data_IF_530179984034
#
_entry.id   IF_530179984034
#
_cell.length_a   1.000
_cell.length_b   1.000
_cell.length_c   1.000
_cell.angle_alpha   90.00
_cell.angle_beta   90.00
_cell.angle_gamma   90.00
#
_symmetry.space_group_name_H-M   'P 1'
#
loop_
_entity.id
_entity.type
_entity.pdbx_description
1 polymer ?
#
# COMPACT_ATOMS: atom_id res chain seq x y z
N UNK A 1 14.00 -12.11 4.64
CA UNK A 1 13.03 -12.56 2.97
C UNK A 1 13.31 -11.49 3.04
N UNK A 2 14.24 -11.10 2.51
CA UNK A 2 14.33 -9.49 2.04
C UNK A 2 14.38 -9.75 0.07
N UNK A 3 14.40 -10.98 -0.14
CA UNK A 3 14.60 -11.13 -1.76
C UNK A 3 13.18 -11.58 -2.35
N UNK A 4 12.16 -11.55 -1.97
CA UNK A 4 10.93 -11.96 -2.63
C UNK A 4 10.12 -10.69 -3.35
N UNK A 5 10.28 -9.49 -2.81
CA UNK A 5 9.90 -8.66 -3.49
C UNK A 5 11.30 -7.82 -4.41
N UNK A 6 12.19 -8.13 -4.35
CA UNK A 6 13.47 -7.20 -4.87
C UNK A 6 13.50 -8.63 -6.29
N UNK A 7 13.10 -8.97 -6.78
CA UNK A 7 12.81 -10.28 -7.76
C UNK A 7 11.53 -10.10 -9.06
N UNK A 8 11.18 -8.58 -9.03
CA UNK A 8 10.22 -8.72 -9.98
C UNK A 8 10.74 -7.17 -10.98
N UNK A 9 12.34 -7.80 -11.16
CA UNK A 9 13.20 -7.37 -12.00
C UNK A 9 13.75 -7.93 -13.39
N UNK A 10 12.47 -9.06 -13.74
CA UNK A 10 11.87 -9.16 -15.29
C UNK A 10 11.38 -7.65 -15.82
N UNK A 11 12.60 -7.37 -16.22
CA UNK A 11 11.81 -6.07 -17.58
C UNK A 11 10.47 -5.60 -17.92
N UNK A 12 9.74 -5.61 -16.80
CA UNK A 12 9.07 -4.72 -17.41
C UNK A 12 8.67 -3.18 -18.02
N UNK A 13 8.87 -3.87 -19.32
CA UNK A 13 8.75 -2.56 -20.94
C UNK A 13 8.36 -1.50 -20.59
N UNK A 14 9.04 -0.43 -20.65
CA UNK A 14 8.97 0.97 -20.27
C UNK A 14 7.79 1.29 -21.51
N UNK A 15 6.85 0.60 -21.36
CA UNK A 15 5.72 0.90 -22.36
C UNK A 15 4.52 0.92 -21.16
N UNK A 16 4.06 1.67 -20.47
CA UNK A 16 2.81 2.15 -19.79
C UNK A 16 2.35 3.08 -20.20
N UNK A 17 2.91 3.90 -20.74
CA UNK A 17 2.93 5.62 -21.12
C UNK A 17 2.41 5.66 -22.62
N UNK A 18 2.97 4.79 -23.51
CA UNK A 18 3.08 4.37 -25.11
C UNK A 18 1.64 4.17 -25.16
N UNK A 19 0.68 3.41 -25.00
CA UNK A 19 -0.87 2.80 -25.36
C UNK A 19 -1.48 3.92 -25.35
N UNK A 20 -1.64 4.76 -24.32
CA UNK A 20 -2.42 5.94 -24.46
C UNK A 20 -2.91 6.82 -25.85
N UNK A 21 -4.22 6.67 -26.33
CA UNK A 21 -3.71 7.63 -27.56
C UNK A 21 -4.04 8.80 -27.29
N UNK A 22 -3.27 9.61 -28.14
CA UNK A 22 -3.43 11.47 -28.20
C UNK A 22 -4.66 11.30 -28.78
N UNK A 23 -5.14 12.36 -28.16
CA UNK A 23 -6.52 13.02 -28.79
C UNK A 23 -6.54 13.65 -30.30
N UNK A 24 -7.59 13.98 -31.20
CA UNK A 24 -7.07 14.13 -32.58
C UNK A 24 -6.61 15.90 -32.71
N UNK A 25 -5.63 16.69 -33.10
CA UNK A 25 -5.26 17.63 -33.67
C UNK A 25 -5.47 18.26 -34.78
N UNK A 26 -6.13 18.96 -35.09
CA UNK A 26 -6.38 19.20 -36.70
C UNK A 26 -5.30 19.27 -37.57
N UNK A 27 -5.80 19.03 -38.65
CA UNK A 27 -4.36 18.97 -40.04
C UNK A 27 -4.87 20.32 -40.55
N UNK A 28 -3.05 20.58 -41.11
CA UNK A 28 -3.08 21.71 -41.55
C UNK A 28 -2.27 21.28 -43.29
N UNK A 29 -3.19 21.50 -44.49
CA UNK A 29 -2.81 21.09 -45.41
C UNK A 29 -1.21 21.72 -46.11
N UNK A 30 -0.63 21.12 -46.64
CA UNK A 30 0.82 21.40 -47.79
C UNK A 30 1.00 20.72 -48.55
N UNK A 31 0.94 20.56 -50.06
CA UNK A 31 1.18 20.24 -51.16
C UNK A 31 1.99 19.14 -51.15
N UNK A 32 1.57 17.98 -51.94
CA UNK A 32 2.52 16.90 -53.03
C UNK A 32 3.29 17.55 -54.23
N UNK A 33 4.45 17.26 -54.79
CA UNK A 33 5.06 16.87 -56.13
C UNK A 33 6.10 15.82 -56.04
N UNK A 34 5.77 15.01 -56.90
CA UNK A 34 7.09 13.78 -56.78
C UNK A 34 8.14 14.20 -57.88
N UNK A 35 9.38 13.62 -57.31
CA UNK A 35 10.56 13.75 -58.13
C UNK A 35 11.29 12.30 -57.76
N UNK A 36 12.00 11.34 -59.16
CA UNK A 36 12.35 10.74 -59.40
C UNK A 36 14.25 10.40 -59.13
N UNK A 37 14.80 9.27 -58.65
CA UNK A 37 16.06 9.19 -58.01
C UNK A 37 16.31 9.24 -59.27
N UNK A 38 18.19 9.61 -59.33
CA UNK A 38 18.93 9.51 -60.82
C UNK A 38 19.85 8.50 -60.26
N UNK A 39 20.64 7.65 -60.97
CA UNK A 39 21.31 6.31 -61.02
C UNK A 39 22.66 6.73 -60.27
N UNK A 40 22.96 5.07 -59.42
CA UNK A 40 24.08 4.75 -59.01
C UNK A 40 25.72 5.08 -59.26
N UNK A 41 26.79 5.76 -58.41
CA UNK A 41 27.70 5.67 -58.64
C UNK A 41 28.57 5.07 -57.41
N UNK A 42 28.95 3.70 -57.59
CA UNK A 42 30.07 2.86 -57.19
C UNK A 42 31.45 3.81 -57.03
N UNK A 43 31.94 4.31 -55.53
CA UNK A 43 33.14 4.52 -55.69
C UNK A 43 34.46 3.22 -55.33
N UNK A 44 35.37 3.41 -55.72
CA UNK A 44 36.43 2.07 -55.61
C UNK A 44 36.59 2.46 -54.01
N UNK A 45 37.14 0.90 -53.86
CA UNK A 45 37.19 -0.15 -53.07
C UNK A 45 38.85 0.45 -52.45
N UNK A 46 39.68 1.09 -52.02
CA UNK A 46 40.97 1.29 -51.75
C UNK A 46 41.09 0.45 -50.31
N UNK A 47 41.98 -0.48 -50.26
CA UNK A 47 41.63 -1.56 -49.13
C UNK A 47 43.07 -0.31 -48.32
N UNK A 48 42.32 0.29 -46.91
CA UNK A 48 43.46 1.21 -46.02
C UNK A 48 43.01 0.27 -45.15
N UNK A 49 44.05 -0.38 -44.46
CA UNK A 49 44.45 -1.07 -43.29
C UNK A 49 44.38 -0.64 -42.01
N UNK A 50 42.94 -1.62 -41.75
CA UNK A 50 42.78 -1.37 -39.67
C UNK A 50 44.13 -1.39 -39.15
N UNK A 51 44.70 0.00 -39.08
CA UNK A 51 45.75 0.02 -37.73
C UNK A 51 44.84 0.22 -36.59
N UNK A 52 44.67 -0.88 -35.35
CA UNK A 52 44.11 -0.56 -34.02
C UNK A 52 44.86 0.20 -33.50
N UNK A 53 44.17 1.63 -33.41
CA UNK A 53 44.68 2.85 -32.44
C UNK A 53 44.25 2.58 -31.21
N UNK A 54 45.62 2.06 -30.06
CA UNK A 54 45.61 2.51 -29.02
C UNK A 54 44.29 1.53 -27.79
N UNK A 55 45.24 0.49 -27.74
CA UNK A 55 44.51 -0.05 -26.65
C UNK A 55 44.35 -0.40 -25.58
N UNK A 56 44.51 0.95 -24.98
CA UNK A 56 45.02 1.23 -23.79
C UNK A 56 44.28 2.67 -23.23
N UNK A 57 43.50 2.77 -23.99
CA UNK A 57 41.88 4.11 -23.72
C UNK A 57 40.47 3.60 -23.41
N UNK A 58 40.98 2.25 -23.51
CA UNK A 58 39.47 1.13 -22.74
C UNK A 58 39.50 0.93 -21.48
N UNK A 59 40.11 2.28 -20.71
CA UNK A 59 39.98 1.90 -19.05
C UNK A 59 38.43 2.18 -18.79
N UNK A 60 37.49 1.15 -18.55
CA UNK A 60 36.28 1.50 -18.12
C UNK A 60 36.13 2.73 -17.34
N UNK A 61 35.47 3.92 -17.80
CA UNK A 61 35.02 4.95 -16.96
C UNK A 61 33.95 3.90 -16.10
N UNK A 62 34.25 4.56 -14.89
CA UNK A 62 33.37 3.91 -13.63
C UNK A 62 32.13 4.51 -13.70
N UNK A 63 31.23 3.18 -14.21
CA UNK A 63 29.77 3.64 -14.66
C UNK A 63 28.48 4.40 -13.68
N UNK A 64 29.06 4.68 -12.38
CA UNK A 64 29.09 5.43 -11.35
C UNK A 64 30.23 6.15 -11.18
N UNK A 65 30.52 7.46 -11.38
CA UNK A 65 31.43 8.45 -10.86
C UNK A 65 31.60 8.47 -9.22
N UNK A 66 32.59 8.02 -8.25
CA UNK A 66 32.19 8.27 -6.99
C UNK A 66 31.44 9.04 -6.61
N UNK A 67 30.65 9.05 -5.87
CA UNK A 67 29.82 9.95 -5.57
C UNK A 67 30.36 10.70 -4.15
N UNK A 68 30.62 11.74 -4.03
CA UNK A 68 31.11 12.77 -3.00
C UNK A 68 30.72 12.49 -1.58
N UNK A 69 31.64 12.40 -0.78
CA UNK A 69 31.16 11.92 1.11
C UNK A 69 29.90 12.57 1.14
N UNK A 70 30.14 13.93 0.31
CA UNK A 70 28.91 15.34 0.89
C UNK A 70 28.00 14.79 -0.16
N UNK A 71 27.41 13.87 -1.05
CA UNK A 71 26.61 13.69 -1.61
C UNK A 71 25.59 12.78 -1.14
N UNK A 72 26.93 11.83 -0.79
CA UNK A 72 25.66 11.06 -0.14
C UNK A 72 25.32 11.08 1.80
N UNK A 73 26.10 11.42 2.27
CA UNK A 73 25.28 12.64 3.71
C UNK A 73 24.36 13.62 3.37
N UNK A 74 24.45 14.24 1.80
CA UNK A 74 22.83 14.38 1.63
C UNK A 74 21.49 13.95 1.63
N UNK A 75 21.91 12.61 0.67
CA UNK A 75 20.99 11.39 0.31
C UNK A 75 20.39 11.21 1.10
N UNK A 76 21.56 10.65 2.33
CA UNK A 76 21.23 10.00 3.47
C UNK A 76 20.42 11.23 4.75
N UNK A 77 20.96 12.36 5.05
CA UNK A 77 19.67 13.22 5.65
C UNK A 77 18.17 13.45 4.96
N UNK A 78 17.93 13.43 3.27
CA UNK A 78 16.82 13.02 3.24
C UNK A 78 16.19 12.14 3.64
N UNK A 79 16.84 11.12 3.28
CA UNK A 79 16.44 9.79 3.42
C UNK A 79 15.76 10.08 5.42
N UNK A 80 16.66 10.32 5.93
CA UNK A 80 16.53 10.80 7.51
C UNK A 80 15.23 11.33 8.04
N UNK A 81 14.86 12.65 7.34
CA UNK A 81 14.13 13.34 7.15
C UNK A 81 12.94 12.75 7.39
N UNK A 82 12.84 12.05 5.80
CA UNK A 82 11.54 10.92 5.98
C UNK A 82 11.27 9.72 6.34
N UNK A 83 12.08 8.81 7.06
CA UNK A 83 12.28 7.57 7.37
C UNK A 83 11.88 8.46 8.88
N UNK A 84 12.30 8.92 9.78
CA UNK A 84 12.01 9.23 10.92
C UNK A 84 10.45 9.49 11.32
N UNK A 85 9.74 10.46 10.47
CA UNK A 85 8.21 10.58 10.80
C UNK A 85 7.70 9.68 10.28
N UNK A 86 8.04 8.44 9.20
CA UNK A 86 7.26 7.30 9.01
C UNK A 86 7.20 6.99 10.26
N UNK A 87 8.49 6.25 10.45
CA UNK A 87 8.66 5.51 11.59
C UNK A 87 8.29 5.56 12.87
N UNK A 88 7.90 7.26 13.41
CA UNK A 88 7.05 7.53 14.34
C UNK A 88 5.80 7.11 13.99
N UNK A 89 5.03 7.00 13.16
CA UNK A 89 3.29 7.16 12.55
C UNK A 89 3.24 5.52 12.49
N UNK A 90 4.31 4.46 12.19
CA UNK A 90 4.41 3.35 12.78
C UNK A 90 4.14 2.76 13.53
N UNK A 91 4.71 3.57 15.03
CA UNK A 91 4.99 3.26 16.03
C UNK A 91 3.62 3.64 16.88
N UNK A 92 2.69 4.45 16.39
CA UNK A 92 1.56 4.71 16.83
C UNK A 92 0.76 3.63 16.72
N UNK A 93 0.59 3.41 15.48
CA UNK A 93 -0.35 2.32 14.83
C UNK A 93 -0.20 0.75 15.83
N UNK A 94 0.97 0.57 16.40
CA UNK A 94 0.86 -0.23 17.10
C UNK A 94 0.10 0.03 18.63
N UNK A 95 0.65 1.70 19.32
CA UNK A 95 -0.01 1.75 20.80
C UNK A 95 -1.78 2.25 20.26
N UNK A 96 -1.78 1.82 19.12
CA UNK A 96 -3.53 2.21 18.49
C UNK A 96 -3.99 0.38 19.14
N UNK A 97 -3.17 -0.69 18.23
CA UNK A 97 -3.57 -2.11 18.59
C UNK A 97 -3.58 -2.20 19.95
N UNK A 98 -2.77 -2.11 20.80
CA UNK A 98 -2.27 -1.98 22.04
C UNK A 98 -3.52 -1.89 23.04
N UNK A 99 -4.13 -0.40 22.51
CA UNK A 99 -5.01 0.03 23.50
C UNK A 99 -6.48 -0.46 23.31
N UNK A 100 -6.82 -0.85 21.86
CA UNK A 100 -7.64 -2.44 21.38
C UNK A 100 -7.83 -3.34 22.90
N UNK A 101 -6.56 -3.61 22.76
CA UNK A 101 -6.37 -5.44 23.41
C UNK A 101 -6.56 -5.25 24.97
N UNK A 102 -6.15 -4.06 25.22
CA UNK A 102 -6.25 -3.24 27.25
C UNK A 102 -7.41 -3.34 26.56
N UNK A 103 -8.58 -2.66 26.03
CA UNK A 103 -10.05 -2.59 26.52
C UNK A 103 -10.43 -3.84 26.87
N UNK A 104 -10.44 -4.68 25.43
CA UNK A 104 -10.63 -5.86 25.36
C UNK A 104 -10.76 -6.66 26.86
N UNK A 105 -9.03 -6.71 26.94
CA UNK A 105 -8.77 -7.98 28.61
C UNK A 105 -9.47 -7.11 29.96
N UNK A 106 -10.27 -5.76 29.61
CA UNK A 106 -10.87 -5.30 30.86
C UNK A 106 -12.16 -5.77 31.13
N UNK A 107 -12.27 -5.49 29.83
CA UNK A 107 -14.15 -6.49 29.53
C UNK A 107 -13.75 -8.34 30.35
N UNK A 108 -12.88 -8.69 30.11
CA UNK A 108 -12.83 -10.16 30.90
C UNK A 108 -12.49 -10.99 29.54
N UNK A 109 -12.27 -11.98 29.96
CA UNK A 109 -10.96 -12.88 29.21
C UNK A 109 -11.92 -13.58 28.29
N UNK A 110 -13.07 -13.76 27.96
CA UNK A 110 -14.27 -14.19 26.60
C UNK A 110 -14.04 -13.08 25.91
N UNK A 111 -14.24 -11.92 26.39
CA UNK A 111 -14.05 -10.64 25.00
C UNK A 111 -12.68 -10.59 24.87
N UNK A 112 -11.71 -10.85 25.32
CA UNK A 112 -10.53 -11.03 24.84
C UNK A 112 -9.90 -11.99 23.60
N UNK A 113 -10.87 -13.04 24.09
CA UNK A 113 -10.43 -14.04 22.99
C UNK A 113 -11.69 -13.86 21.90
N UNK A 114 -12.38 -13.82 21.63
CA UNK A 114 -13.15 -13.54 21.07
C UNK A 114 -13.07 -12.06 19.91
N UNK A 115 -12.70 -11.17 20.59
CA UNK A 115 -12.13 -10.05 20.02
C UNK A 115 -10.69 -9.85 19.16
N UNK A 116 -9.70 -10.89 19.59
CA UNK A 116 -8.56 -11.66 19.06
C UNK A 116 -8.66 -12.39 18.14
N UNK A 117 -10.13 -13.23 18.02
CA UNK A 117 -10.40 -14.03 16.92
C UNK A 117 -11.08 -13.36 15.98
N UNK A 118 -11.58 -12.68 16.01
CA UNK A 118 -12.40 -11.29 15.22
C UNK A 118 -11.22 -10.42 14.55
N UNK A 119 -9.99 -10.46 15.12
CA UNK A 119 -8.97 -9.34 14.91
C UNK A 119 -8.64 -10.15 13.73
N UNK A 120 -8.13 -11.13 14.21
CA UNK A 120 -7.56 -12.09 13.35
C UNK A 120 -8.08 -12.12 11.91
N UNK A 121 -9.19 -12.93 11.92
CA UNK A 121 -10.06 -13.36 11.09
C UNK A 121 -10.86 -11.83 10.03
N UNK A 122 -10.76 -10.79 10.43
CA UNK A 122 -10.76 -9.77 9.98
C UNK A 122 -9.40 -8.79 9.11
N UNK A 123 -8.13 -9.54 9.76
CA UNK A 123 -6.82 -8.84 9.28
C UNK A 123 -6.49 -10.10 8.02
N UNK A 124 -7.05 -10.83 7.93
CA UNK A 124 -6.55 -12.22 6.97
C UNK A 124 -8.00 -11.87 5.63
N UNK A 125 -8.95 -11.98 6.40
CA UNK A 125 -9.77 -11.94 5.63
C UNK A 125 -10.45 -10.42 4.42
N UNK A 126 -9.99 -9.51 5.19
CA UNK A 126 -10.23 -8.07 4.23
C UNK A 126 -9.47 -7.46 4.99
N UNK A 127 -8.44 -6.54 6.03
CA UNK A 127 -7.74 -5.60 6.46
C UNK A 127 -6.44 -5.71 5.14
N UNK A 128 -5.85 -7.13 5.01
CA UNK A 128 -4.77 -7.73 4.52
C UNK A 128 -4.90 -7.55 2.21
N UNK A 129 -6.38 -7.84 2.36
CA UNK A 129 -7.12 -8.02 0.97
C UNK A 129 -7.14 -6.42 0.18
N UNK A 130 -7.48 -5.46 1.28
CA UNK A 130 -7.77 -3.87 0.86
C UNK A 130 -6.52 -3.23 0.79
N UNK A 131 -5.67 -3.82 1.48
CA UNK A 131 -3.93 -2.59 1.82
C UNK A 131 -3.11 -3.20 0.91
N UNK A 132 -3.63 -4.95 0.38
CA UNK A 132 -3.06 -5.96 -0.71
C UNK A 132 -3.28 -5.05 -2.43
N UNK A 133 -4.39 -4.67 -2.78
CA UNK A 133 -4.98 -4.11 -3.72
C UNK A 133 -4.74 -2.85 -3.78
N UNK A 134 -5.05 -1.83 -3.00
CA UNK A 134 -4.59 -0.60 -2.78
C UNK A 134 -3.64 -0.88 -3.49
N UNK A 135 -2.30 -1.67 -2.70
CA UNK A 135 -0.68 -1.49 -3.19
C UNK A 135 -0.16 -1.41 -4.44
N UNK A 136 -1.38 -2.38 -5.20
CA UNK A 136 -1.10 -1.83 -6.58
C UNK A 136 -1.29 -0.71 -7.54
N UNK A 137 -1.69 0.28 -7.16
CA UNK A 137 -1.87 1.74 -7.14
C UNK A 137 -0.22 2.25 -7.74
N UNK A 138 0.43 2.10 -6.46
CA UNK A 138 1.72 2.51 -6.27
C UNK A 138 2.44 2.64 -7.78
N UNK A 139 2.91 1.31 -7.99
CA UNK A 139 3.80 1.60 -9.60
C UNK A 139 2.79 2.72 -10.65
N UNK A 140 1.79 2.90 -10.67
CA UNK A 140 0.71 3.54 -11.97
C UNK A 140 0.88 4.82 -11.28
N UNK A 141 0.90 5.36 -9.63
CA UNK A 141 0.69 6.77 -9.68
C UNK A 141 2.69 7.04 -9.83
N UNK A 142 3.48 6.34 -9.33
CA UNK A 142 4.78 7.21 -9.29
C UNK A 142 5.20 7.00 -10.89
N UNK A 143 5.07 6.40 -11.88
CA UNK A 143 5.17 6.26 -13.46
C UNK A 143 4.74 7.56 -13.84
N UNK A 144 2.83 7.66 -13.49
CA UNK A 144 2.70 9.23 -13.68
C UNK A 144 2.84 9.99 -13.19
N UNK A 145 3.37 10.10 -12.28
CA UNK A 145 3.82 11.47 -11.55
C UNK A 145 5.28 12.14 -11.74
N UNK A 146 6.52 10.76 -12.08
CA UNK A 146 7.95 10.87 -12.83
C UNK A 146 7.76 11.19 -14.43
N UNK A 147 6.38 10.91 -14.74
CA UNK A 147 5.81 11.45 -16.20
C UNK A 147 6.51 12.97 -16.89
N UNK A 148 6.98 13.02 -18.00
CA UNK A 148 6.89 14.48 -18.20
C UNK A 148 5.85 14.67 -19.55
N UNK A 149 4.84 14.14 -19.07
CA UNK A 149 3.72 14.33 -19.32
C UNK A 149 2.45 15.12 -18.93
N UNK A 150 1.94 15.91 -19.74
CA UNK A 150 1.17 17.32 -19.23
C UNK A 150 -0.40 16.84 -18.51
N UNK A 151 -0.54 15.58 -18.77
CA UNK A 151 -1.78 14.68 -18.33
C UNK A 151 -1.23 13.82 -17.34
N UNK A 152 -0.55 13.98 -17.05
CA UNK A 152 -0.72 13.07 -15.72
C UNK A 152 -1.05 13.32 -14.35
N UNK A 153 -1.90 14.62 -13.93
CA UNK A 153 -2.86 14.67 -13.15
C UNK A 153 -3.88 13.97 -13.48
N UNK A 154 -4.58 13.84 -14.91
CA UNK A 154 -5.84 13.50 -14.87
C UNK A 154 -5.57 11.59 -14.76
N UNK A 155 -4.40 11.26 -15.40
CA UNK A 155 -3.93 9.56 -15.33
C UNK A 155 -3.86 9.23 -13.59
N UNK A 156 -3.29 10.32 -12.86
CA UNK A 156 -3.40 10.11 -11.13
C UNK A 156 -4.71 10.29 -10.71
N UNK A 157 -5.70 10.83 -11.21
CA UNK A 157 -6.99 11.09 -10.72
C UNK A 157 -7.81 9.78 -10.90
N UNK A 158 -7.79 9.64 -12.15
CA UNK A 158 -8.60 8.44 -12.63
C UNK A 158 -8.14 7.16 -12.16
N UNK A 159 -6.57 6.98 -12.07
CA UNK A 159 -6.16 5.64 -11.63
C UNK A 159 -6.70 5.69 -10.29
N UNK A 160 -6.76 6.70 -9.46
CA UNK A 160 -7.57 6.67 -7.78
C UNK A 160 -8.89 6.56 -7.76
N UNK A 161 -9.64 6.36 -8.77
CA UNK A 161 -11.48 6.76 -8.94
C UNK A 161 -11.20 5.23 -9.20
N UNK A 162 -10.75 4.97 -10.07
CA UNK A 162 -10.89 3.29 -10.64
C UNK A 162 -9.92 2.31 -9.28
N UNK A 163 -9.06 2.48 -8.57
CA UNK A 163 -8.93 1.67 -7.61
C UNK A 163 -10.04 1.71 -6.24
N UNK A 164 -10.65 2.75 -6.15
CA UNK A 164 -11.50 3.16 -5.09
C UNK A 164 -12.85 2.29 -5.54
N UNK A 165 -13.14 2.00 -6.79
CA UNK A 165 -14.14 1.59 -7.33
C UNK A 165 -13.49 -0.44 -7.39
N UNK A 166 -12.04 -0.39 -7.36
CA UNK A 166 -11.67 -2.15 -7.21
C UNK A 166 -12.17 -2.48 -6.29
N UNK A 167 -12.01 -1.21 -4.90
CA UNK A 167 -12.02 -1.76 -3.49
C UNK A 167 -13.61 -1.77 -3.29
N UNK A 168 -14.31 -1.25 -3.85
CA UNK A 168 -15.75 -1.04 -3.27
C UNK A 168 -16.71 -2.40 -3.74
N UNK A 169 -16.03 -2.88 -5.15
CA UNK A 169 -15.88 -4.17 -5.60
C UNK A 169 -15.95 -5.47 -4.14
N UNK A 170 -14.53 -5.09 -4.16
CA UNK A 170 -13.83 -6.07 -2.79
C UNK A 170 -14.30 -6.37 -1.74
N UNK A 171 -15.30 -4.94 -1.17
CA UNK A 171 -15.50 -5.21 0.01
C UNK A 171 -17.07 -5.83 0.09
N UNK A 172 -17.73 -6.19 -1.16
CA UNK A 172 -18.90 -7.19 -0.82
C UNK A 172 -18.66 -8.53 -0.15
N UNK A 173 -17.95 -9.26 -1.27
CA UNK A 173 -17.21 -10.43 -0.72
C UNK A 173 -17.07 -10.61 0.47
N UNK A 174 -16.19 -9.44 1.04
CA UNK A 174 -15.50 -9.72 2.03
C UNK A 174 -16.72 -9.50 3.29
N UNK A 175 -17.63 -8.29 3.60
CA UNK A 175 -19.12 -7.95 4.35
C UNK A 175 -19.71 -9.25 3.99
N UNK A 176 -20.35 -9.94 3.00
CA UNK A 176 -21.17 -10.87 3.11
C UNK A 176 -20.02 -12.59 4.11
N UNK A 177 -18.80 -12.36 3.53
CA UNK A 177 -18.10 -13.19 4.51
C UNK A 177 -18.10 -12.98 6.38
N UNK A 178 -17.74 -11.48 6.57
CA UNK A 178 -17.77 -10.73 7.77
C UNK A 178 -19.13 -11.24 8.72
N UNK A 179 -20.52 -10.78 7.59
CA UNK A 179 -21.84 -11.30 8.42
C UNK A 179 -21.91 -12.90 8.72
N UNK A 180 -21.41 -13.93 8.03
CA UNK A 180 -21.14 -15.39 8.38
C UNK A 180 -20.60 -15.63 9.37
N UNK A 181 -19.42 -14.77 9.56
CA UNK A 181 -18.05 -15.15 10.87
C UNK A 181 -19.03 -16.16 11.56
N UNK A 182 -19.85 -16.15 12.60
CA UNK A 182 -20.46 -16.90 13.69
C UNK A 182 -20.95 -18.71 12.78
N UNK A 183 -21.74 -18.69 12.39
CA UNK A 183 -21.42 -19.83 11.34
C UNK A 183 -20.45 -20.40 10.72
N UNK A 184 -19.72 -19.60 10.14
CA UNK A 184 -17.86 -20.17 9.62
C UNK A 184 -17.60 -20.99 10.96
N UNK A 185 -17.22 -20.29 11.90
CA UNK A 185 -16.20 -20.36 13.41
C UNK A 185 -17.21 -21.38 14.12
N UNK A 186 -18.08 -21.93 14.53
CA UNK A 186 -19.12 -22.94 14.89
C UNK A 186 -18.79 -24.01 13.87
N UNK A 187 -18.61 -24.08 12.25
CA UNK A 187 -18.39 -24.80 11.53
C UNK A 187 -16.90 -25.50 11.89
N UNK A 188 -16.47 -24.71 12.14
CA UNK A 188 -14.21 -24.66 12.17
C UNK A 188 -14.27 -24.76 13.77
N UNK A 189 -15.73 -25.88 14.69
CA UNK A 189 -15.55 -26.40 15.90
C UNK A 189 -15.18 -25.14 16.74
N UNK A 190 -14.40 -23.98 16.69
CA UNK A 190 -15.00 -23.05 17.68
C UNK A 190 -15.70 -22.75 18.94
N UNK A 191 -15.25 -22.40 20.28
CA UNK A 191 -16.32 -21.86 21.18
C UNK A 191 -17.36 -21.08 21.28
N UNK A 192 -18.77 -21.73 21.62
CA UNK A 192 -19.96 -20.63 20.72
C UNK A 192 -19.52 -19.10 21.33
N UNK A 193 -19.52 -19.63 22.80
CA UNK A 193 -19.06 -18.14 23.59
C UNK A 193 -18.18 -17.30 22.81
N UNK A 194 -17.24 -17.68 22.75
CA UNK A 194 -15.77 -17.05 21.78
C UNK A 194 -16.63 -16.21 20.55
N UNK A 195 -17.27 -17.49 19.73
CA UNK A 195 -17.43 -16.99 18.13
C UNK A 195 -18.53 -16.07 18.46
N UNK A 196 -19.62 -16.38 18.93
CA UNK A 196 -20.76 -14.89 19.57
C UNK A 196 -19.95 -13.62 19.20
N UNK A 197 -19.16 -13.83 20.59
CA UNK A 197 -18.74 -12.33 21.21
C UNK A 197 -17.41 -11.48 19.66
N UNK A 198 -16.54 -13.05 18.79
CA UNK A 198 -16.13 -12.41 17.84
C UNK A 198 -16.81 -12.31 16.88
N UNK A 199 -17.47 -12.33 16.25
CA UNK A 199 -19.42 -12.01 15.15
C UNK A 199 -19.51 -10.68 15.67
N UNK A 200 -20.14 -10.50 17.00
CA UNK A 200 -20.10 -8.94 17.24
C UNK A 200 -19.05 -7.77 17.05
N UNK A 201 -17.80 -8.20 17.25
CA UNK A 201 -16.47 -7.35 17.36
C UNK A 201 -16.49 -7.32 15.38
N UNK A 202 -16.83 -8.11 15.11
CA UNK A 202 -16.47 -8.14 13.21
C UNK A 202 -17.92 -7.22 12.67
N UNK A 203 -19.19 -7.66 12.84
CA UNK A 203 -20.26 -6.78 12.61
C UNK A 203 -20.33 -5.12 12.76
N UNK A 204 -19.88 -5.25 13.74
CA UNK A 204 -19.11 -3.38 14.38
C UNK A 204 -18.04 -2.97 13.49
N UNK A 205 -17.00 -3.87 13.05
CA UNK A 205 -15.87 -3.50 12.29
C UNK A 205 -16.77 -3.23 10.56
N UNK A 206 -17.44 -3.51 10.04
CA UNK A 206 -18.32 -4.04 8.92
C UNK A 206 -18.07 -2.09 8.44
N UNK A 207 -17.94 -1.09 8.87
CA UNK A 207 -18.38 0.58 8.58
C UNK A 207 -16.56 0.81 8.08
N UNK A 208 -15.82 -0.07 8.95
CA UNK A 208 -14.38 0.25 8.41
C UNK A 208 -14.17 0.08 7.13
N UNK A 209 -14.55 -1.29 6.28
CA UNK A 209 -14.43 -1.65 4.88
C UNK A 209 -14.47 -0.36 3.93
N UNK A 210 -15.71 0.22 4.10
CA UNK A 210 -15.89 1.48 3.35
C UNK A 210 -14.97 2.40 3.54
N UNK A 211 -14.89 2.71 4.54
CA UNK A 211 -13.46 3.86 5.05
C UNK A 211 -12.38 3.53 4.30
N UNK A 212 -11.74 2.22 4.63
CA UNK A 212 -10.71 1.77 3.63
C UNK A 212 -10.70 1.73 2.51
N UNK A 213 -11.70 1.69 1.95
CA UNK A 213 -12.06 1.81 0.53
C UNK A 213 -11.42 3.44 -0.50
N UNK A 214 -11.23 4.47 0.56
CA UNK A 214 -10.87 5.74 0.43
C UNK A 214 -9.91 6.10 1.06
N UNK A 215 -9.16 5.59 2.10
CA UNK A 215 -8.32 5.75 3.15
C UNK A 215 -7.00 5.42 2.35
N UNK A 216 -6.99 4.09 2.28
CA UNK A 216 -6.02 3.19 1.52
C UNK A 216 -5.21 3.54 0.44
N UNK A 217 -6.20 4.00 -0.73
CA UNK A 217 -5.69 4.27 -1.84
C UNK A 217 -5.21 5.81 -1.74
N UNK A 218 -5.96 6.89 -1.06
CA UNK A 218 -5.41 8.15 -1.01
C UNK A 218 -4.25 8.22 -0.35
N UNK A 219 -4.10 7.03 0.68
CA UNK A 219 -2.25 7.20 1.21
C UNK A 219 -1.23 6.99 0.17
N UNK A 220 -1.65 5.61 -0.68
CA UNK A 220 -0.76 5.02 -1.72
C UNK A 220 -0.79 6.68 -2.83
N UNK A 221 -1.94 7.61 -3.59
CA UNK A 221 -1.58 8.13 -4.19
C UNK A 221 -1.12 9.20 -3.63
N UNK A 222 -0.68 10.03 -2.12
CA UNK A 222 -0.47 10.90 -1.79
C UNK A 222 1.50 10.40 -1.65
N UNK A 223 1.40 9.36 -0.77
CA UNK A 223 2.80 9.20 -0.57
C UNK A 223 3.35 9.18 -2.14
N UNK A 224 3.14 8.17 -3.37
CA UNK A 224 4.21 8.14 -4.86
C UNK A 224 4.12 9.60 -5.24
N UNK A 225 3.98 10.89 -4.61
CA UNK A 225 4.07 11.89 -5.15
C UNK A 225 5.25 12.90 -4.05
N UNK A 226 5.32 12.07 -3.10
CA UNK A 226 6.43 12.24 -1.93
C UNK A 226 5.44 13.11 -0.68
N UNK A 227 4.35 13.16 -0.98
CA UNK A 227 3.85 13.87 0.04
C UNK A 227 3.05 13.28 1.58
N UNK A 228 4.26 13.00 1.98
CA UNK A 228 4.22 12.44 3.17
C UNK A 228 3.24 12.82 4.64
N UNK A 229 3.69 14.50 4.54
CA UNK A 229 2.70 15.35 5.50
C UNK A 229 1.63 15.03 6.21
N UNK A 230 0.70 15.01 5.43
CA UNK A 230 -0.38 13.84 5.11
C UNK A 230 -1.07 12.96 6.77
N UNK A 231 0.28 12.01 6.19
CA UNK A 231 0.27 10.71 6.82
C UNK A 231 0.41 11.26 8.28
N UNK A 232 1.54 12.33 8.62
CA UNK A 232 1.62 12.38 9.91
C UNK A 232 0.77 13.29 10.67
N UNK A 233 -0.68 13.64 10.59
CA UNK A 233 -1.83 14.12 10.77
C UNK A 233 -2.17 12.58 11.33
N UNK A 234 -2.17 11.61 11.28
CA UNK A 234 -2.45 9.87 11.46
C UNK A 234 -2.22 10.34 13.38
N UNK A 235 -1.10 10.87 13.60
CA UNK A 235 -0.44 10.62 14.72
C UNK A 235 -1.71 10.95 15.74
N UNK A 236 -2.64 12.64 15.27
CA UNK A 236 -3.18 13.21 15.54
C UNK A 236 -4.53 12.11 15.86
N UNK A 237 -4.99 11.30 15.10
CA UNK A 237 -6.10 10.54 14.55
C UNK A 237 -5.86 9.18 15.88
N UNK A 238 -4.73 8.80 16.39
CA UNK A 238 -4.47 7.64 17.33
C UNK A 238 -4.31 7.88 18.57
N UNK A 239 -4.58 9.55 18.94
CA UNK A 239 -4.11 10.13 20.14
C UNK A 239 -5.64 10.08 20.36
N UNK A 240 -6.56 10.54 19.72
CA UNK A 240 -8.41 9.83 19.88
C UNK A 240 -8.93 8.41 20.04
N UNK A 241 -7.99 7.84 19.94
CA UNK A 241 -8.14 6.44 20.25
C UNK A 241 -8.68 6.17 21.44
N UNK A 242 -7.57 6.32 22.39
CA UNK A 242 -7.87 6.49 23.48
C UNK A 242 -9.08 6.68 23.90
N UNK A 243 -9.17 8.18 23.83
CA UNK A 243 -10.42 8.83 23.79
C UNK A 243 -11.93 7.75 23.91
N UNK A 244 -11.67 7.91 22.65
CA UNK A 244 -13.02 7.00 21.91
C UNK A 244 -13.13 5.50 22.79
N UNK A 245 -12.26 4.62 22.73
CA UNK A 245 -12.27 3.76 23.60
C UNK A 245 -13.01 3.89 24.76
N UNK A 246 -12.32 4.75 25.57
CA UNK A 246 -13.05 5.29 26.93
C UNK A 246 -14.57 5.55 26.70
N UNK A 247 -14.94 6.13 26.00
CA UNK A 247 -16.31 6.50 26.25
C UNK A 247 -17.41 5.59 25.49
N UNK A 248 -16.75 4.79 24.26
CA UNK A 248 -17.50 4.04 23.69
C UNK A 248 -17.50 2.75 24.63
N UNK A 249 -17.02 2.57 25.72
CA UNK A 249 -16.75 1.34 26.47
C UNK A 249 -17.15 1.21 27.71
N UNK A 250 -16.45 2.22 28.43
CA UNK A 250 -16.32 2.33 29.65
C UNK A 250 -17.97 3.44 29.96
N UNK A 251 -17.89 4.49 29.25
CA UNK A 251 -19.05 6.00 28.98
C UNK A 251 -20.31 5.36 28.35
N UNK A 252 -20.39 4.64 27.39
CA UNK A 252 -21.42 3.82 26.94
C UNK A 252 -21.42 2.61 27.01
N UNK A 253 -21.17 1.82 27.45
CA UNK A 253 -21.25 0.40 27.67
C UNK A 253 -21.64 -0.68 26.62
N UNK A 254 -20.55 -0.46 25.32
CA UNK A 254 -20.87 -1.03 24.34
C UNK A 254 -19.97 -2.59 24.17
N UNK A 255 -19.21 -2.46 25.41
CA UNK A 255 -18.42 -3.75 25.44
C UNK A 255 -17.24 -3.99 24.42
N UNK A 256 -17.19 -5.29 23.72
CA UNK A 256 -16.48 -5.44 22.69
C UNK A 256 -17.08 -4.47 21.28
N UNK A 257 -18.36 -4.68 20.98
CA UNK A 257 -18.45 -3.51 19.57
C UNK A 257 -18.37 -2.22 20.06
N UNK A 258 -18.54 -2.39 21.03
CA UNK A 258 -17.46 -0.30 21.31
C UNK A 258 -15.71 -0.48 20.71
N UNK A 259 -15.42 -1.33 20.82
CA UNK A 259 -13.99 -1.34 20.87
C UNK A 259 -13.55 -1.17 19.38
N UNK A 260 -14.69 -2.25 18.55
CA UNK A 260 -14.64 -2.25 17.48
C UNK A 260 -15.02 -0.68 16.60
N UNK A 261 -16.10 -0.35 16.89
CA UNK A 261 -16.19 0.91 16.61
C UNK A 261 -15.10 2.18 17.06
N UNK A 262 -14.66 1.91 17.84
CA UNK A 262 -13.46 2.80 18.41
C UNK A 262 -12.15 2.79 17.34
N UNK A 263 -11.91 1.86 16.82
CA UNK A 263 -11.01 1.78 15.80
C UNK A 263 -12.02 1.95 14.39
N UNK A 264 -13.29 1.67 13.92
CA UNK A 264 -13.88 2.66 12.54
C UNK A 264 -13.25 4.01 13.48
N UNK A 265 -14.11 4.77 13.90
CA UNK A 265 -13.89 5.92 14.20
C UNK A 265 -12.32 6.56 13.93
N UNK A 266 -11.43 5.94 14.84
CA UNK A 266 -10.18 6.61 14.48
C UNK A 266 -9.83 6.77 12.76
N UNK A 267 -10.07 5.21 12.31
CA UNK A 267 -9.92 5.39 10.57
C UNK A 267 -10.92 6.37 9.85
N UNK A 268 -11.74 6.98 10.07
CA UNK A 268 -12.33 7.44 9.84
C UNK A 268 -11.74 8.83 10.11
N UNK A 269 -11.43 9.33 11.16
CA UNK A 269 -10.49 10.94 11.64
C UNK A 269 -9.63 10.63 10.41
N UNK A 270 -8.47 9.52 10.76
CA UNK A 270 -7.48 9.86 10.06
C UNK A 270 -8.02 10.12 8.37
N UNK A 271 -9.18 9.07 8.06
CA UNK A 271 -9.28 9.72 6.52
C UNK A 271 -9.93 11.31 6.35
N UNK A 272 -10.83 11.67 6.96
CA UNK A 272 -11.10 13.03 7.36
C UNK A 272 -9.98 14.16 7.59
N UNK A 273 -9.09 13.69 8.33
CA UNK A 273 -7.68 14.81 8.35
C UNK A 273 -6.79 14.90 6.96
N UNK A 274 -6.84 13.40 6.25
CA UNK A 274 -5.77 13.33 5.30
C UNK A 274 -6.63 14.30 4.13
N UNK A 275 -8.00 14.18 4.00
CA UNK A 275 -8.88 14.75 3.08
C UNK A 275 -8.97 16.05 3.18
N UNK A 276 -9.13 16.56 4.16
CA UNK A 276 -8.63 18.00 4.67
C UNK A 276 -7.50 18.75 4.84
N UNK A 277 -6.43 17.87 4.90
CA UNK A 277 -5.25 18.31 4.46
C UNK A 277 -5.18 18.66 3.16
N UNK A 278 -4.88 17.59 2.24
CA UNK A 278 -5.65 17.94 0.83
C UNK A 278 -6.25 18.71 0.48
N UNK A 279 -7.19 19.01 1.00
CA UNK A 279 -8.43 20.56 0.48
C UNK A 279 -7.57 21.67 1.16
N UNK A 280 -6.90 22.14 2.28
CA UNK A 280 -6.31 22.70 2.66
C UNK A 280 -5.01 23.43 1.77
N UNK A 281 -4.22 22.60 2.03
CA UNK A 281 -2.81 22.52 1.35
C UNK A 281 -2.23 22.03 0.02
N UNK A 282 -3.32 21.55 -0.39
CA UNK A 282 -2.89 20.97 -1.62
C UNK A 282 -3.39 21.74 -3.06
N UNK A 283 -2.24 21.79 -4.25
CA UNK A 283 -2.06 22.43 -4.62
C UNK A 283 -2.87 21.46 -5.87
N UNK A 284 -3.84 20.87 -5.70
CA UNK A 284 -3.75 19.37 -6.39
C UNK A 284 -5.23 19.27 -7.46
N UNK A 285 -4.72 19.10 -8.69
CA UNK A 285 -5.95 18.76 -9.97
C UNK A 285 -6.61 17.95 -9.66
N UNK A 286 -7.56 17.96 -8.45
CA UNK A 286 -8.39 16.62 -8.63
C UNK A 286 -9.37 16.80 -9.75
N UNK A 287 -9.70 15.92 -10.57
CA UNK A 287 -10.71 15.69 -11.62
C UNK A 287 -11.50 14.00 -10.93
N UNK A 288 -12.79 14.33 -10.61
CA UNK A 288 -13.42 13.57 -10.59
C UNK A 288 -13.53 12.90 -11.76
N UNK A 289 -13.47 12.71 -12.92
CA UNK A 289 -13.32 12.36 -14.12
C UNK A 289 -13.43 10.95 -14.46
N UNK A 290 -14.27 10.35 -14.29
CA UNK A 290 -13.74 8.52 -15.22
C UNK A 290 -13.35 8.80 -16.55
N UNK A 291 -12.24 8.38 -16.84
CA UNK A 291 -11.88 8.26 -18.21
C UNK A 291 -12.25 6.71 -18.68
N UNK A 292 -12.77 6.58 -19.79
CA UNK A 292 -13.15 5.46 -20.44
C UNK A 292 -12.11 4.64 -21.13
N UNK A 293 -11.48 3.73 -21.30
CA UNK A 293 -10.35 2.97 -21.88
C UNK A 293 -9.59 2.54 -20.82
N UNK A 294 -8.74 1.08 -21.41
CA UNK A 294 -7.38 0.83 -21.42
C UNK A 294 -6.38 0.03 -19.99
N UNK A 295 -7.18 1.19 -18.99
CA UNK A 295 -6.12 1.11 -17.75
C UNK A 295 -6.78 0.25 -16.97
N UNK A 296 -7.92 -0.08 -16.91
CA UNK A 296 -8.66 -0.54 -15.54
C UNK A 296 -7.99 -2.68 -15.74
N UNK A 297 -7.99 -2.99 -16.47
CA UNK A 297 -7.74 -4.57 -16.51
C UNK A 297 -5.92 -4.50 -16.38
N UNK A 298 -5.20 -3.70 -16.65
CA UNK A 298 -3.88 -3.24 -16.23
C UNK A 298 -3.47 -3.23 -14.62
N UNK A 299 -4.67 -2.61 -14.42
CA UNK A 299 -4.26 -1.90 -12.58
C UNK A 299 -5.20 -2.69 -11.86
N UNK A 300 -6.07 -3.70 -11.83
CA UNK A 300 -6.28 -5.16 -11.66
C UNK A 300 -5.62 -5.94 -11.59
N UNK A 301 -4.88 -6.66 -12.55
CA UNK A 301 -3.57 -7.23 -12.78
C UNK A 301 -2.86 -7.23 -11.88
N UNK A 302 -2.11 -5.33 -11.57
CA UNK A 302 -0.65 -5.25 -10.69
C UNK A 302 -1.51 -5.19 -9.07
N UNK A 303 -2.97 -5.34 -9.31
CA UNK A 303 -3.45 -4.67 -7.93
C UNK A 303 -3.75 -6.31 -7.09
N UNK A 304 -3.99 -7.67 -8.19
CA UNK A 304 -3.65 -8.74 -7.81
C UNK A 304 -2.45 -9.35 -7.42
N UNK A 305 -2.08 -8.82 -8.52
CA UNK A 305 -0.64 -9.15 -7.83
C UNK A 305 0.44 -8.93 -6.59
N UNK A 306 0.04 -7.58 -6.46
CA UNK A 306 0.77 -7.09 -5.00
C UNK A 306 -0.54 -7.26 -3.63
N UNK A 307 -1.82 -7.75 -4.61
CA UNK A 307 -2.41 -8.18 -3.32
C UNK A 307 -2.12 -9.75 -2.31
N UNK A 308 -1.39 -10.72 -3.61
CA UNK A 308 -1.03 -12.08 -3.36
C UNK A 308 0.37 -11.81 -1.99
N UNK A 309 0.97 -11.03 -2.44
CA UNK A 309 2.32 -10.61 -2.17
C UNK A 309 2.24 -10.17 -0.61
N UNK A 310 0.72 -9.33 -0.87
CA UNK A 310 0.96 -8.76 1.15
C UNK A 310 0.05 -9.49 1.73
N UNK A 311 -1.29 -10.98 1.48
CA UNK A 311 -2.16 -11.23 1.53
C UNK A 311 -1.19 -12.59 2.42
N UNK A 312 0.21 -13.31 1.38
CA UNK A 312 0.57 -14.10 1.68
C UNK A 312 1.71 -13.73 3.49
N UNK A 313 2.29 -12.46 2.83
CA UNK A 313 3.21 -12.07 4.08
C UNK A 313 1.97 -11.41 5.28
N UNK A 314 0.79 -11.44 5.64
CA UNK A 314 -0.19 -11.24 6.59
C UNK A 314 -0.67 -13.03 6.92
N UNK A 315 -0.97 -13.19 6.02
CA UNK A 315 -1.71 -14.87 6.20
C UNK A 315 -0.49 -16.02 7.21
N UNK A 316 0.85 -15.66 6.77
CA UNK A 316 1.81 -16.69 7.42
C UNK A 316 1.81 -16.14 8.51
N UNK A 317 2.18 -14.94 9.18
CA UNK A 317 2.35 -14.70 10.76
C UNK A 317 1.21 -15.43 11.60
N UNK A 318 -0.26 -15.77 10.64
CA UNK A 318 -1.36 -15.78 11.35
C UNK A 318 -1.65 -17.88 11.33
N UNK A 319 -0.91 -18.34 10.33
CA UNK A 319 -0.25 -19.56 10.55
C UNK A 319 0.49 -20.08 10.87
N UNK A 320 1.94 -19.54 11.65
CA UNK A 320 2.94 -19.99 12.45
C UNK A 320 1.86 -19.49 13.70
N UNK A 321 1.25 -18.65 13.88
CA UNK A 321 0.35 -18.69 15.77
C UNK A 321 -0.05 -19.92 15.60
N UNK A 322 -1.17 -20.16 14.60
CA UNK A 322 -1.68 -21.72 14.54
C UNK A 322 -1.16 -22.72 14.91
N UNK A 323 0.32 -22.78 14.07
CA UNK A 323 1.01 -23.87 14.36
C UNK A 323 1.71 -23.83 15.99
N UNK A 324 2.24 -22.82 16.13
CA UNK A 324 2.56 -23.03 17.75
C UNK A 324 1.35 -23.31 18.62
N UNK A 325 0.32 -23.13 18.61
CA UNK A 325 -0.82 -23.83 18.72
C UNK A 325 -0.90 -25.37 19.21
N UNK A 326 0.07 -26.16 17.98
CA UNK A 326 0.09 -27.32 17.84
C UNK A 326 0.98 -27.74 19.13
N UNK A 327 1.88 -26.91 19.46
CA UNK A 327 3.93 -27.35 20.26
C UNK A 327 3.04 -28.25 21.92
N UNK A 328 4.23 -28.85 22.39
CA UNK A 328 4.04 -29.47 23.46
C UNK A 328 3.38 -28.59 24.47
N UNK A 329 3.40 -27.44 24.42
CA UNK A 329 3.49 -26.05 25.52
C UNK A 329 2.14 -25.05 24.86
N UNK A 330 1.36 -25.21 24.18
CA UNK A 330 0.83 -24.06 23.32
C UNK A 330 0.32 -23.26 24.25
N UNK A 331 0.19 -22.86 25.17
CA UNK A 331 -0.45 -21.55 25.63
C UNK A 331 0.92 -20.96 25.96
N UNK A 332 2.44 -21.49 25.94
CA UNK A 332 3.86 -20.68 25.99
C UNK A 332 4.31 -20.57 24.52
N UNK A 333 4.01 -21.26 23.63
CA UNK A 333 4.06 -21.00 22.33
C UNK A 333 3.33 -20.01 21.27
N UNK A 334 2.04 -20.15 22.07
CA UNK A 334 1.56 -19.23 21.23
C UNK A 334 1.51 -17.45 21.48
N UNK A 335 1.72 -17.67 23.00
CA UNK A 335 2.04 -16.55 23.59
C UNK A 335 3.75 -15.64 23.25
N UNK A 336 4.72 -16.64 23.50
CA UNK A 336 6.46 -16.35 22.95
C UNK A 336 6.00 -16.02 21.30
N UNK A 337 4.94 -16.64 20.20
CA UNK A 337 5.12 -16.24 18.86
C UNK A 337 3.87 -14.93 18.59
N UNK A 338 3.35 -14.38 19.68
CA UNK A 338 2.78 -13.57 19.85
C UNK A 338 3.66 -12.52 20.06
N UNK A 339 4.76 -12.28 20.58
CA UNK A 339 5.86 -11.18 21.54
C UNK A 339 6.33 -11.13 20.18
N UNK A 340 7.28 -12.62 19.31
CA UNK A 340 7.79 -12.19 18.52
C UNK A 340 7.48 -11.50 17.45
N UNK A 341 6.57 -11.63 16.59
CA UNK A 341 5.56 -11.51 15.71
C UNK A 341 5.13 -10.07 16.05
N UNK A 342 4.92 -9.20 17.14
CA UNK A 342 4.60 -7.97 18.01
C UNK A 342 6.13 -7.25 17.73
N UNK A 343 6.76 -7.78 17.97
CA UNK A 343 8.26 -7.31 17.81
C UNK A 343 9.51 -7.55 16.84
N UNK A 344 9.01 -8.49 15.49
CA UNK A 344 9.29 -8.28 14.12
C UNK A 344 8.33 -7.49 13.35
N UNK A 345 7.26 -7.25 13.74
CA UNK A 345 6.38 -6.05 12.91
C UNK A 345 6.89 -4.79 13.50
N UNK A 346 7.28 -4.36 15.00
CA UNK A 346 8.04 -3.04 15.14
C UNK A 346 9.41 -2.56 14.80
N UNK A 347 10.32 -3.77 14.77
CA UNK A 347 11.54 -4.14 13.91
C UNK A 347 11.25 -3.59 12.31
N UNK A 348 10.04 -4.03 11.60
CA UNK A 348 9.89 -3.95 10.32
C UNK A 348 9.66 -2.42 9.98
N UNK A 349 8.67 -1.53 10.29
CA UNK A 349 8.79 -0.15 10.72
C UNK A 349 9.62 0.47 9.80
N UNK A 350 11.32 0.46 10.16
CA UNK A 350 11.96 1.15 9.72
C UNK A 350 12.47 0.37 8.38
N UNK A 351 12.81 -0.62 7.73
CA UNK A 351 12.85 -0.94 6.60
C UNK A 351 11.88 -0.66 5.56
N UNK A 352 10.83 -0.83 6.08
CA UNK A 352 9.20 -0.11 5.31
C UNK A 352 9.21 1.33 5.15
N UNK A 353 9.48 2.39 6.15
CA UNK A 353 9.72 3.53 5.91
C UNK A 353 11.10 3.64 4.96
N UNK A 354 11.98 3.63 5.46
CA UNK A 354 13.06 3.37 4.05
C UNK A 354 12.29 3.18 3.12
N UNK A 355 12.68 1.67 2.53
CA UNK A 355 12.03 1.29 1.31
C UNK A 355 10.85 2.25 0.67
N UNK A 356 9.75 2.73 1.05
CA UNK A 356 8.96 3.60 0.82
C UNK A 356 9.36 5.39 0.28
N UNK A 357 10.55 5.39 1.11
CA UNK A 357 11.53 6.32 0.48
C UNK A 357 12.43 6.25 -0.69
N UNK A 358 12.97 5.49 -0.59
CA UNK A 358 13.78 5.38 -1.57
C UNK A 358 12.64 4.70 -2.97
N UNK A 359 11.50 4.21 -3.01
CA UNK A 359 10.35 4.18 -3.90
C UNK A 359 9.69 5.87 -4.35
N UNK A 360 9.64 6.27 -3.40
CA UNK A 360 9.38 7.96 -3.87
C UNK A 360 10.39 8.53 -4.93
N UNK A 361 11.26 8.58 -4.76
CA UNK A 361 12.61 9.17 -5.05
C UNK A 361 12.71 8.78 -6.72
#
# INVERSE_FOLDING_TARGET
>A
MMGMVTNLNQSIPITILHDFPPSPSRCGDDHLSPQLPPPTNTPNIQRSGWVPRDATSLVASPLFPPQSPYRVMEELNELLSMAIPITAANCLVFLRAVVSVLFLGRLGSLELAGGSLSLGFTNITGYSVLVGLASGLEPVCSQAYGSNNNNKWELLSASLVRMIVILLVAIIPISLLWLNLEPIMLLMGQDAAITSTAATYCYYSLPDLLTNCLLQPLRVYLRSQGVTKPLMCNLIAVAFHVPLNYVLVVEKGLGVGGVAMASVLTNINMMGLMIGYVWVYGKWKWTWRWTEGIGMGKLVRLSVTSCMGICLEWWWYEIVTVLAGYLANPRLAVAGTGILIQTTSLMYTVPMALAGCVSAR
#
